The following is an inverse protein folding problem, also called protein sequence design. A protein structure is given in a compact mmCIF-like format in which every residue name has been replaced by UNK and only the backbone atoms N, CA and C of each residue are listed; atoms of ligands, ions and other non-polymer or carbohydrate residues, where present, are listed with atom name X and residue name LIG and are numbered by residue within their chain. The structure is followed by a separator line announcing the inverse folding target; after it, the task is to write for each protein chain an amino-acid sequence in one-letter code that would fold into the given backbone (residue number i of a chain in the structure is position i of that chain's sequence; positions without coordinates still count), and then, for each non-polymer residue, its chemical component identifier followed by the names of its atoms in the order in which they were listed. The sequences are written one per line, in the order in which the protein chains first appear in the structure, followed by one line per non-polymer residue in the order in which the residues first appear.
data_IF_898697032029
#
_entry.id   IF_898697032029
#
_cell.length_a   1.000
_cell.length_b   1.000
_cell.length_c   1.000
_cell.angle_alpha   90.00
_cell.angle_beta   90.00
_cell.angle_gamma   90.00
#
_symmetry.space_group_name_H-M   'P 1'
#
loop_
_entity.id
_entity.type
_entity.pdbx_description
1 polymer ?
#
# COMPACT_ATOMS: atom_id res chain seq x y z
N UNK A 1 -25.29 -3.20 9.23
CA UNK A 1 -24.25 -2.37 9.27
C UNK A 1 -22.94 -3.06 8.02
N UNK A 2 -23.14 -2.02 6.98
CA UNK A 2 -21.85 -2.51 6.39
C UNK A 2 -20.67 -2.57 6.37
N UNK A 3 -20.03 -3.86 7.01
CA UNK A 3 -18.44 -3.85 6.87
C UNK A 3 -17.93 -4.04 5.43
N UNK A 4 -16.62 -3.13 5.13
CA UNK A 4 -15.88 -3.24 3.90
C UNK A 4 -14.87 -4.36 4.68
N UNK A 5 -14.81 -5.51 4.00
CA UNK A 5 -13.92 -6.57 4.18
C UNK A 5 -12.82 -6.68 3.38
N UNK A 6 -11.64 -6.88 3.39
CA UNK A 6 -10.53 -6.12 2.49
C UNK A 6 -9.83 -7.96 3.27
N UNK A 7 -9.30 -8.41 1.94
CA UNK A 7 -8.48 -10.10 2.20
C UNK A 7 -7.40 -10.09 1.30
N UNK A 8 -6.28 -10.58 1.56
CA UNK A 8 -5.05 -11.22 1.37
C UNK A 8 -4.70 -12.70 1.84
N UNK A 9 -4.20 -13.62 0.73
CA UNK A 9 -3.71 -14.43 1.20
C UNK A 9 -2.12 -14.52 1.22
N UNK A 10 -1.37 -14.78 2.82
CA UNK A 10 -0.12 -14.71 2.92
C UNK A 10 0.30 -15.77 2.54
N UNK A 11 1.40 -16.19 1.60
CA UNK A 11 2.53 -17.47 1.95
C UNK A 11 3.18 -17.31 3.20
N UNK A 12 2.56 -17.54 4.47
CA UNK A 12 3.26 -17.30 5.76
C UNK A 12 2.20 -17.97 6.95
N UNK A 13 2.77 -18.78 7.58
CA UNK A 13 1.74 -19.40 8.74
C UNK A 13 1.14 -18.01 9.53
N UNK A 14 0.32 -18.65 10.59
CA UNK A 14 -0.55 -17.55 11.24
C UNK A 14 0.34 -16.72 12.53
N UNK A 15 1.29 -17.16 12.59
CA UNK A 15 2.20 -17.19 13.72
C UNK A 15 3.34 -16.11 13.25
N UNK A 16 3.85 -15.83 11.93
CA UNK A 16 4.65 -15.05 11.44
C UNK A 16 3.67 -14.07 11.15
N UNK A 17 2.62 -14.25 10.83
CA UNK A 17 1.19 -12.88 10.37
C UNK A 17 0.95 -11.94 11.77
N UNK A 18 0.87 -13.03 12.86
CA UNK A 18 0.40 -12.42 13.91
C UNK A 18 2.02 -11.70 14.65
N UNK A 19 2.81 -11.80 14.84
CA UNK A 19 4.33 -11.32 14.47
C UNK A 19 4.36 -10.14 13.54
N UNK A 20 3.99 -9.76 12.86
CA UNK A 20 3.95 -8.55 12.06
C UNK A 20 2.47 -7.89 12.32
N UNK A 21 1.47 -8.13 13.30
CA UNK A 21 0.93 -7.37 13.66
C UNK A 21 1.16 -6.53 14.82
N UNK A 22 2.05 -7.68 15.91
CA UNK A 22 2.20 -7.50 16.99
C UNK A 22 3.84 -6.92 17.18
N UNK A 23 4.51 -6.73 16.99
CA UNK A 23 5.74 -5.94 16.70
C UNK A 23 6.26 -4.93 15.92
N UNK A 24 6.48 -3.91 16.82
CA UNK A 24 6.32 -2.29 16.55
C UNK A 24 7.29 -1.86 14.75
N UNK A 25 8.54 -2.49 15.14
CA UNK A 25 9.43 -2.86 14.02
C UNK A 25 9.04 -3.70 13.08
N UNK A 26 8.60 -4.61 12.99
CA UNK A 26 7.89 -5.41 12.13
C UNK A 26 6.58 -4.38 11.60
N UNK A 27 5.50 -3.96 12.38
CA UNK A 27 4.75 -3.20 11.84
C UNK A 27 5.06 -1.82 11.08
N UNK A 28 5.74 -1.34 11.16
CA UNK A 28 6.75 -0.65 10.52
C UNK A 28 7.68 -0.59 9.16
N UNK A 29 7.65 -1.86 9.12
CA UNK A 29 7.92 -2.58 7.63
C UNK A 29 6.87 -2.79 6.57
N UNK A 30 5.70 -2.37 6.80
CA UNK A 30 4.44 -2.83 5.83
C UNK A 30 3.49 -1.88 6.09
N UNK A 31 3.48 -1.25 7.19
CA UNK A 31 2.25 -0.16 7.77
C UNK A 31 2.91 1.66 7.74
N UNK A 32 2.22 2.03 7.08
CA UNK A 32 2.91 3.77 7.01
C UNK A 32 3.80 3.72 6.57
N UNK A 33 4.81 5.14 6.87
CA UNK A 33 6.15 5.47 5.54
C UNK A 33 7.27 5.66 6.82
N UNK A 34 8.43 6.14 5.95
CA UNK A 34 9.51 6.47 7.00
C UNK A 34 9.17 8.08 7.27
N UNK A 35 8.10 8.71 7.89
CA UNK A 35 8.31 9.79 8.02
C UNK A 35 7.96 10.32 9.70
N UNK A 36 8.41 11.82 10.16
CA UNK A 36 7.95 11.87 11.69
C UNK A 36 6.83 11.45 12.33
N UNK A 37 6.34 10.82 13.32
CA UNK A 37 5.27 10.29 13.55
C UNK A 37 4.57 8.97 13.33
N UNK A 38 5.67 7.86 13.12
CA UNK A 38 5.09 6.91 12.49
C UNK A 38 4.66 5.77 13.40
N UNK A 39 5.99 6.20 14.82
CA UNK A 39 5.61 5.33 15.90
C UNK A 39 4.82 5.54 16.77
N UNK A 40 4.10 6.78 16.84
CA UNK A 40 3.09 7.38 17.39
C UNK A 40 2.10 6.78 16.65
N UNK A 41 1.63 6.73 15.25
CA UNK A 41 0.38 6.04 14.68
C UNK A 41 0.14 4.89 14.73
N UNK A 42 1.81 4.30 14.62
CA UNK A 42 1.80 2.64 15.15
C UNK A 42 1.27 1.88 16.40
N UNK A 43 1.33 2.77 17.52
CA UNK A 43 0.85 3.04 18.92
C UNK A 43 -0.27 3.09 18.84
N UNK A 44 -1.19 4.20 18.49
CA UNK A 44 -1.88 4.60 18.41
C UNK A 44 -2.98 3.67 17.63
N UNK A 45 -2.83 3.07 16.59
CA UNK A 45 -3.45 1.94 15.82
C UNK A 45 -3.82 0.52 16.44
N UNK A 46 -2.18 0.13 16.38
CA UNK A 46 -2.06 -1.09 17.37
C UNK A 46 -2.46 -1.66 18.43
N UNK A 47 -2.04 -0.78 19.62
CA UNK A 47 -1.54 -0.52 21.12
C UNK A 47 -2.55 -0.02 21.47
N UNK A 48 -3.61 1.37 21.62
CA UNK A 48 -4.19 1.63 22.00
C UNK A 48 -5.73 1.12 22.22
N UNK A 49 -6.54 1.11 23.20
CA UNK A 49 -7.25 0.07 22.98
C UNK A 49 -8.13 -1.39 22.28
N UNK A 50 -6.90 -2.07 21.87
CA UNK A 50 -6.82 -3.46 21.33
C UNK A 50 -6.99 -4.15 22.14
N UNK A 51 -7.75 -5.20 21.67
CA UNK A 51 -8.10 -6.34 22.10
C UNK A 51 -7.52 -7.73 21.15
N UNK A 52 -6.76 -8.82 21.68
CA UNK A 52 -6.19 -10.02 21.17
C UNK A 52 -7.27 -10.91 21.51
N UNK A 53 -6.83 -11.94 20.86
CA UNK A 53 -7.91 -13.22 20.86
C UNK A 53 -7.22 -14.38 21.95
N UNK A 54 -7.05 -14.85 22.63
CA UNK A 54 -6.40 -16.28 23.05
C UNK A 54 -5.56 -16.94 22.57
N UNK A 55 -5.99 -17.59 20.95
CA UNK A 55 -5.72 -17.73 19.85
C UNK A 55 -4.54 -17.40 18.61
N UNK A 56 -4.37 -15.96 19.09
CA UNK A 56 -3.70 -15.26 18.04
C UNK A 56 -4.67 -15.24 16.80
N UNK A 57 -5.62 -15.44 16.17
CA UNK A 57 -5.95 -15.41 15.39
C UNK A 57 -6.80 -13.81 15.09
N UNK A 58 -7.47 -13.25 15.99
CA UNK A 58 -8.10 -11.82 15.64
C UNK A 58 -7.54 -11.19 16.95
N UNK A 59 -7.47 -10.03 16.42
CA UNK A 59 -7.04 -8.26 16.32
C UNK A 59 -8.06 -7.58 16.46
N UNK A 60 -8.82 -6.76 17.68
CA UNK A 60 -9.27 -6.02 17.59
C UNK A 60 -8.82 -4.68 17.43
N UNK A 61 -8.63 -3.51 16.61
CA UNK A 61 -8.07 -2.32 16.82
C UNK A 61 -8.99 -1.23 17.17
N UNK A 62 -9.96 -1.41 17.77
CA UNK A 62 -11.23 -0.69 18.05
C UNK A 62 -11.90 -0.19 17.03
N UNK A 63 -12.80 0.99 17.22
CA UNK A 63 -13.38 2.01 16.52
C UNK A 63 -14.42 0.77 14.87
N UNK A 64 -14.22 -0.61 15.19
CA UNK A 64 -14.84 -1.49 14.66
C UNK A 64 -13.84 -2.59 13.44
N UNK A 65 -12.75 -1.51 13.48
CA UNK A 65 -12.00 -2.05 12.49
C UNK A 65 -10.83 -3.54 13.53
N UNK A 66 -10.52 -5.01 12.53
CA UNK A 66 -10.38 -5.70 13.40
C UNK A 66 -9.68 -7.02 12.26
N UNK A 67 -8.96 -7.43 12.66
CA UNK A 67 -7.88 -8.37 11.62
C UNK A 67 -8.78 -9.86 12.24
N UNK A 68 -8.21 -10.44 11.42
CA UNK A 68 -8.89 -11.55 11.26
C UNK A 68 -7.67 -12.59 10.55
N UNK A 69 -7.02 -14.01 11.08
CA UNK A 69 -6.10 -14.93 10.44
C UNK A 69 -6.78 -15.94 10.34
N UNK A 70 -7.15 -16.27 9.64
CA UNK A 70 -7.69 -18.04 9.36
C UNK A 70 -6.48 -18.65 8.68
N UNK A 71 -6.29 -19.60 8.96
CA UNK A 71 -4.89 -20.49 8.59
C UNK A 71 -5.86 -20.93 7.15
N UNK A 72 -4.65 -21.48 6.43
CA UNK A 72 -4.80 -22.21 5.22
C UNK A 72 -4.00 -23.24 4.78
N UNK A 73 -4.46 -23.94 3.46
CA UNK A 73 -3.10 -24.61 2.95
C UNK A 73 -1.78 -24.22 2.59
N UNK A 74 -2.10 -23.04 2.34
CA UNK A 74 -1.29 -22.19 1.11
C UNK A 74 -0.71 -21.14 2.09
N UNK A 75 -0.79 -21.22 3.12
CA UNK A 75 -0.41 -20.10 4.20
C UNK A 75 -1.81 -19.73 5.05
N UNK A 76 -1.54 -18.09 5.04
CA UNK A 76 -2.79 -17.44 5.99
C UNK A 76 -3.82 -16.12 5.23
N UNK A 77 -5.56 -16.72 5.26
CA UNK A 77 -6.00 -15.80 4.47
C UNK A 77 -6.17 -14.65 6.08
N UNK A 78 -5.49 -13.23 5.56
CA UNK A 78 -5.56 -12.43 6.49
C UNK A 78 -6.55 -11.53 5.83
N UNK A 79 -7.47 -11.45 7.06
CA UNK A 79 -8.99 -10.65 6.30
C UNK A 79 -8.89 -8.94 7.51
N UNK A 80 -9.27 -8.05 6.92
CA UNK A 80 -9.47 -6.67 7.57
C UNK A 80 -10.74 -6.57 7.53
N UNK A 81 -11.70 -6.94 8.40
CA UNK A 81 -13.48 -6.52 8.63
C UNK A 81 -12.76 -4.77 9.17
N UNK A 82 -13.43 -4.24 8.16
CA UNK A 82 -13.87 -2.29 8.52
C UNK A 82 -14.35 -1.78 9.28
N UNK A 83 -14.75 -1.28 10.09
CA UNK A 83 -15.79 -0.52 10.49
C UNK A 83 -15.87 0.86 9.99
N UNK A 84 -17.13 0.89 9.72
CA UNK A 84 -17.25 2.06 8.96
C UNK A 84 -17.32 3.61 9.77
N UNK A 85 -16.25 4.56 9.14
CA UNK A 85 -15.39 6.11 9.74
C UNK A 85 -17.04 6.57 9.92
N UNK A 86 -16.96 7.49 11.42
CA UNK A 86 -18.63 8.02 11.69
C UNK A 86 -18.08 9.64 12.02
N UNK A 87 -18.83 10.62 11.89
CA UNK A 87 -18.74 11.67 13.01
C UNK A 87 -17.97 12.66 11.88
N UNK A 88 -16.40 13.51 12.05
CA UNK A 88 -15.72 14.21 11.12
C UNK A 88 -15.25 13.15 10.13
N UNK A 89 -14.59 11.80 10.40
CA UNK A 89 -13.90 11.09 9.65
C UNK A 89 -15.06 10.21 8.72
N UNK A 90 -15.87 10.37 8.45
CA UNK A 90 -17.33 9.52 7.58
C UNK A 90 -16.70 10.28 6.22
N UNK A 91 -16.43 11.41 6.03
CA UNK A 91 -15.88 11.55 4.62
C UNK A 91 -14.75 10.97 4.23
N UNK A 92 -13.99 10.64 4.89
CA UNK A 92 -12.64 9.45 4.68
C UNK A 92 -13.11 8.12 4.48
N UNK A 93 -13.89 7.70 4.95
CA UNK A 93 -14.12 6.63 5.27
C UNK A 93 -13.64 5.49 4.03
N UNK A 94 -13.77 6.42 2.69
CA UNK A 94 -13.11 5.59 1.38
C UNK A 94 -11.86 5.26 1.49
N UNK A 95 -11.02 6.78 2.09
CA UNK A 95 -9.64 6.75 1.55
C UNK A 95 -9.20 6.32 2.44
N UNK A 96 -9.80 5.80 3.57
CA UNK A 96 -9.10 5.01 4.54
C UNK A 96 -9.46 3.39 4.16
N UNK A 97 -10.18 3.43 3.66
CA UNK A 97 -10.51 1.63 3.06
C UNK A 97 -9.53 1.83 2.04
N UNK A 98 -9.44 2.66 1.40
CA UNK A 98 -8.17 2.74 0.27
C UNK A 98 -6.85 2.55 1.04
N UNK A 99 -6.47 3.44 2.04
CA UNK A 99 -5.54 2.70 2.47
C UNK A 99 -4.87 1.66 2.93
N UNK A 100 -5.44 1.14 3.90
CA UNK A 100 -5.98 -0.22 4.38
C UNK A 100 -5.54 -1.35 3.29
N UNK A 101 -5.98 -1.24 1.89
CA UNK A 101 -5.77 -2.29 0.91
C UNK A 101 -4.42 -2.06 0.55
N UNK A 102 -3.68 -1.23 0.80
CA UNK A 102 -2.43 -0.53 0.14
C UNK A 102 -1.67 -0.82 0.95
N UNK A 103 -1.76 -1.32 2.76
CA UNK A 103 -1.15 -2.06 3.44
C UNK A 103 -0.71 -3.10 4.01
N UNK A 104 -2.66 -4.18 3.43
CA UNK A 104 -2.41 -5.17 3.49
C UNK A 104 -1.81 -5.85 2.34
N UNK A 105 -1.67 -5.33 1.20
CA UNK A 105 -0.76 -5.35 -0.08
C UNK A 105 0.58 -5.44 0.14
N UNK A 106 1.11 -4.19 0.90
CA UNK A 106 2.27 -4.05 1.33
C UNK A 106 2.83 -5.38 2.75
N UNK A 107 1.95 -5.73 3.58
CA UNK A 107 2.03 -6.74 4.17
C UNK A 107 2.08 -8.49 3.89
N UNK A 108 1.71 -8.66 2.77
CA UNK A 108 1.65 -9.68 1.84
C UNK A 108 2.78 -9.70 1.15
N UNK A 109 3.32 -8.69 0.46
CA UNK A 109 4.69 -8.61 -0.26
C UNK A 109 5.62 -9.03 0.66
N UNK A 110 5.60 -8.15 1.47
CA UNK A 110 6.80 -8.51 2.92
C UNK A 110 7.11 -9.71 3.23
N UNK A 111 6.02 -10.17 3.76
CA UNK A 111 5.86 -11.53 4.26
C UNK A 111 6.44 -12.56 2.71
N UNK A 112 6.00 -12.28 2.06
CA UNK A 112 6.13 -13.62 1.26
C UNK A 112 7.59 -13.36 -0.12
N UNK A 113 7.93 -12.15 -0.12
CA UNK A 113 9.08 -11.62 -0.73
C UNK A 113 10.41 -10.82 0.12
N UNK A 114 10.55 -10.42 0.96
CA UNK A 114 11.16 -10.01 1.52
C UNK A 114 11.18 -9.82 3.07
N UNK A 115 10.85 -11.00 3.92
CA UNK A 115 10.66 -11.49 5.19
C UNK A 115 12.23 -11.20 6.38
N UNK A 116 13.01 -10.69 5.97
CA UNK A 116 14.60 -10.26 6.81
C UNK A 116 14.88 -8.93 5.77
N UNK A 117 14.57 -8.04 5.03
CA UNK A 117 15.10 -7.11 3.95
C UNK A 117 14.46 -5.90 4.97
N UNK A 118 14.93 -5.26 5.38
CA UNK A 118 14.17 -3.94 5.77
C UNK A 118 13.48 -3.50 4.83
N UNK A 119 12.39 -2.62 4.80
CA UNK A 119 11.91 -2.09 3.44
C UNK A 119 12.66 -0.14 3.26
N UNK A 120 12.69 0.55 2.54
CA UNK A 120 12.42 1.69 2.59
C UNK A 120 11.31 2.44 1.89
N UNK A 121 10.71 3.09 1.81
CA UNK A 121 9.45 3.79 1.14
C UNK A 121 10.22 5.04 0.55
N UNK A 122 9.61 4.86 -0.75
CA UNK A 122 9.25 6.60 -1.39
C UNK A 122 7.97 6.58 -1.86
N UNK A 123 7.39 7.69 -0.95
CA UNK A 123 6.10 8.33 -1.27
C UNK A 123 6.08 9.83 -1.52
N UNK A 124 5.25 9.78 -2.66
CA UNK A 124 4.80 11.30 -3.38
C UNK A 124 3.60 11.14 -3.45
N UNK A 125 2.44 12.15 -3.44
CA UNK A 125 1.44 12.47 -4.07
C UNK A 125 0.89 13.82 -4.38
N UNK A 126 0.00 13.78 -4.75
CA UNK A 126 -0.53 14.69 -5.55
C UNK A 126 -1.87 15.31 -6.11
N UNK A 127 -2.02 16.54 -6.47
CA UNK A 127 -3.97 16.91 -6.70
C UNK A 127 -3.45 17.70 -8.23
N UNK A 128 -4.66 17.36 -9.45
CA UNK A 128 -4.65 18.39 -10.05
C UNK A 128 -5.65 19.26 -10.78
N UNK A 129 -5.97 20.34 -11.15
CA UNK A 129 -6.87 21.40 -11.47
C UNK A 129 -7.37 20.57 -12.83
N UNK A 130 -6.60 20.03 -13.16
CA UNK A 130 -7.06 19.91 -14.77
C UNK A 130 -7.43 18.41 -15.07
N UNK A 131 -7.86 17.66 -13.83
CA UNK A 131 -8.54 16.47 -13.24
C UNK A 131 -7.28 15.27 -13.90
N UNK A 132 -6.43 14.99 -14.00
CA UNK A 132 -5.25 14.46 -14.46
C UNK A 132 -5.23 12.94 -13.90
N UNK A 133 -5.93 11.92 -14.64
CA UNK A 133 -6.04 10.53 -14.39
C UNK A 133 -4.92 9.89 -14.41
N UNK A 134 -4.46 9.30 -13.85
CA UNK A 134 -3.55 8.57 -13.16
C UNK A 134 -2.58 7.95 -14.39
N UNK A 135 -3.30 6.87 -14.98
CA UNK A 135 -3.31 5.91 -16.06
C UNK A 135 -2.58 6.69 -17.45
N UNK A 136 -3.58 8.01 -17.34
CA UNK A 136 -3.09 8.96 -19.10
C UNK A 136 -1.86 9.24 -18.70
N UNK A 137 -1.90 9.95 -17.33
CA UNK A 137 -0.41 10.88 -17.04
C UNK A 137 0.69 9.67 -17.40
N UNK A 138 1.00 8.47 -16.86
CA UNK A 138 1.72 7.51 -16.67
C UNK A 138 1.60 6.66 -18.34
N UNK A 139 0.57 6.70 -19.04
CA UNK A 139 0.72 6.16 -20.50
C UNK A 139 0.51 4.62 -20.28
N UNK A 140 -0.05 4.30 -18.95
CA UNK A 140 -0.67 2.94 -18.95
C UNK A 140 -2.14 2.61 -19.23
N UNK A 141 -2.12 1.78 -19.90
CA UNK A 141 -3.56 1.11 -20.42
C UNK A 141 -3.95 -0.08 -19.89
N UNK A 142 -4.70 0.50 -18.38
CA UNK A 142 -4.55 -0.90 -17.62
C UNK A 142 -5.79 -2.03 -17.73
N UNK A 143 -5.73 -1.63 -18.65
CA UNK A 143 -7.01 -2.35 -19.88
C UNK A 143 -6.04 -3.70 -20.47
N UNK A 144 -4.80 -3.64 -20.71
CA UNK A 144 -3.97 -4.60 -21.56
C UNK A 144 -2.91 -4.69 -20.53
N UNK A 145 -2.60 -4.17 -19.43
CA UNK A 145 -1.85 -5.62 -18.38
C UNK A 145 -2.29 -6.41 -18.21
N UNK A 146 -1.74 -7.47 -18.09
CA UNK A 146 -2.18 -9.02 -17.98
C UNK A 146 -2.36 -8.96 -16.69
N UNK A 147 -3.04 -10.31 -16.41
CA UNK A 147 -3.67 -11.10 -15.15
C UNK A 147 -2.38 -11.12 -13.88
N UNK A 148 -3.09 -10.65 -12.75
CA UNK A 148 -2.63 -10.53 -11.33
C UNK A 148 -1.47 -12.10 -11.55
N UNK A 149 -0.37 -11.64 -11.54
CA UNK A 149 0.89 -12.98 -11.01
C UNK A 149 1.71 -12.49 -12.72
N UNK A 150 1.35 -12.78 -13.69
CA UNK A 150 1.66 -12.62 -14.98
C UNK A 150 2.73 -11.53 -15.02
N UNK A 151 3.91 -11.34 -16.02
CA UNK A 151 4.61 -10.73 -16.37
C UNK A 151 4.32 -9.96 -17.38
N UNK A 152 5.20 -8.34 -16.90
CA UNK A 152 4.68 -7.19 -17.40
C UNK A 152 6.50 -6.38 -18.12
N UNK A 153 6.08 -5.45 -19.27
CA UNK A 153 7.14 -4.79 -19.35
C UNK A 153 6.88 -3.91 -20.04
N UNK A 154 6.87 -2.34 -19.58
CA UNK A 154 5.95 -1.10 -19.90
C UNK A 154 7.25 -0.29 -19.78
N UNK A 155 6.49 1.10 -20.77
CA UNK A 155 7.59 2.19 -21.07
C UNK A 155 6.51 3.45 -20.25
N UNK A 156 6.61 4.19 -19.08
CA UNK A 156 6.45 5.14 -18.86
C UNK A 156 6.00 6.19 -20.02
N UNK A 157 5.42 7.60 -19.90
CA UNK A 157 5.42 8.71 -20.35
C UNK A 157 6.77 9.48 -20.16
N UNK A 158 7.59 8.71 -18.75
CA UNK A 158 8.55 9.85 -18.49
C UNK A 158 9.60 9.54 -18.82
N UNK A 159 9.28 8.00 -20.13
CA UNK A 159 10.46 7.23 -20.22
C UNK A 159 11.41 6.07 -19.95
N UNK A 160 11.32 6.42 -18.38
CA UNK A 160 11.69 5.08 -17.43
C UNK A 160 10.82 3.51 -17.92
N UNK A 161 11.56 3.06 -18.04
CA UNK A 161 10.92 0.94 -18.40
C UNK A 161 10.68 0.41 -16.86
N UNK A 162 9.66 -0.15 -17.07
CA UNK A 162 9.25 -0.71 -15.74
C UNK A 162 8.80 -2.32 -16.09
N UNK A 163 9.84 -3.16 -15.21
CA UNK A 163 9.00 -4.59 -15.86
C UNK A 163 9.46 -5.15 -14.33
N UNK A 164 8.33 -6.59 -14.19
CA UNK A 164 8.31 -7.22 -13.05
C UNK A 164 6.93 -8.02 -13.44
N UNK A 165 6.02 -8.30 -12.21
CA UNK A 165 4.79 -8.58 -12.20
C UNK A 165 3.89 -8.15 -12.24
N UNK A 166 2.48 -8.18 -12.64
CA UNK A 166 1.08 -7.46 -12.21
C UNK A 166 1.08 -8.02 -10.52
N UNK A 167 0.78 -7.05 -9.58
CA UNK A 167 0.89 -7.64 -8.15
C UNK A 167 -0.98 -7.72 -7.76
N UNK A 168 -1.28 -6.88 -8.49
CA UNK A 168 -2.82 -6.81 -7.82
C UNK A 168 -3.13 -5.75 -8.65
N UNK A 169 -4.75 -5.45 -9.10
CA UNK A 169 -5.57 -4.60 -9.81
C UNK A 169 -7.07 -4.88 -8.96
N UNK A 170 -7.22 -2.65 -8.83
CA UNK A 170 -8.69 -2.43 -8.31
C UNK A 170 -8.98 -1.33 -8.91
N UNK A 171 -10.39 -1.07 -9.48
CA UNK A 171 -10.54 0.00 -10.34
C UNK A 171 -9.37 1.37 -10.03
N UNK A 172 -9.00 1.40 -8.61
CA UNK A 172 -8.30 2.67 -8.20
C UNK A 172 -6.88 2.47 -7.90
N UNK A 173 -6.51 1.34 -7.80
CA UNK A 173 -5.12 0.98 -7.35
C UNK A 173 -4.40 -0.50 -8.31
N UNK A 174 -3.60 0.19 -8.53
CA UNK A 174 -2.47 -0.86 -9.74
C UNK A 174 -0.92 -0.72 -8.61
N UNK A 175 -0.61 -2.39 -8.28
CA UNK A 175 0.14 -2.72 -7.58
C UNK A 175 1.00 -3.75 -8.73
N UNK A 176 2.33 -3.38 -9.28
CA UNK A 176 3.42 -3.75 -9.74
C UNK A 176 4.31 -4.07 -8.56
N UNK A 177 5.08 -5.59 -8.90
CA UNK A 177 6.45 -5.88 -8.99
C UNK A 177 7.16 -5.00 -9.92
N UNK A 178 8.55 -4.39 -9.15
CA UNK A 178 9.46 -3.89 -10.19
C UNK A 178 11.31 -4.64 -10.05
N UNK A 179 11.60 -5.16 -10.60
CA UNK A 179 12.63 -5.64 -10.97
C UNK A 179 14.14 -5.24 -9.75
N UNK A 180 13.92 -3.60 -10.28
CA UNK A 180 15.11 -2.72 -10.35
C UNK A 180 15.11 -2.10 -9.16
N UNK A 181 13.75 -2.90 -7.63
CA UNK A 181 13.44 -1.87 -6.56
C UNK A 181 14.16 -2.43 -5.70
N UNK A 182 15.05 -3.71 -6.03
CA UNK A 182 15.56 -4.69 -4.63
C UNK A 182 17.20 -4.62 -5.37
N UNK A 183 17.53 -4.77 -4.48
CA UNK A 183 19.24 -5.56 -4.67
C UNK A 183 18.77 -6.85 -4.67
N UNK A 184 18.03 -8.04 -4.05
CA UNK A 184 17.62 -9.37 -4.97
C UNK A 184 16.29 -9.26 -4.55
N UNK A 185 15.67 -9.96 -6.02
CA UNK A 185 14.32 -10.40 -5.94
C UNK A 185 13.89 -8.56 -6.63
N UNK A 186 12.65 -8.37 -6.15
CA UNK A 186 11.78 -7.19 -6.90
C UNK A 186 11.46 -6.28 -5.81
N UNK A 187 11.56 -4.85 -5.82
CA UNK A 187 10.49 -4.06 -4.76
C UNK A 187 8.99 -4.18 -5.59
N UNK A 188 7.83 -3.17 -4.55
CA UNK A 188 6.83 -2.84 -4.93
C UNK A 188 6.18 -1.51 -5.04
N UNK A 189 5.93 -1.56 -6.46
CA UNK A 189 5.01 -0.33 -6.65
C UNK A 189 3.76 0.00 -6.46
N UNK A 190 3.01 0.23 -6.37
CA UNK A 190 1.39 0.46 -5.94
C UNK A 190 1.55 2.37 -5.84
N UNK A 191 0.38 2.20 -7.24
CA UNK A 191 0.34 3.51 -7.98
C UNK A 191 -1.68 3.74 -7.43
N UNK A 192 -1.61 4.39 -6.88
CA UNK A 192 -3.55 4.48 -6.92
C UNK A 192 -3.56 5.76 -7.25
N UNK A 193 -4.82 5.99 -7.80
CA UNK A 193 -6.07 7.06 -8.16
C UNK A 193 -6.68 7.53 -6.77
N UNK A 194 -6.85 8.88 -6.28
CA UNK A 194 -7.21 8.87 -5.14
C UNK A 194 -8.67 9.83 -5.78
N UNK A 195 -9.43 9.62 -4.91
CA UNK A 195 -11.14 11.02 -5.42
C UNK A 195 -11.60 11.86 -5.15
N UNK A 196 -11.90 13.00 -5.65
CA UNK A 196 -12.06 14.63 -4.57
C UNK A 196 -12.69 13.93 -3.58
N UNK A 197 -12.27 14.60 -2.67
CA UNK A 197 -13.26 15.01 -1.40
C UNK A 197 -13.54 16.48 -0.81
N UNK A 198 -14.50 16.94 -0.77
CA UNK A 198 -14.97 18.35 -0.80
C UNK A 198 -14.62 18.65 0.86
N UNK A 199 -14.17 19.89 0.67
CA UNK A 199 -12.92 20.59 1.85
C UNK A 199 -11.83 20.25 2.47
N UNK A 200 -11.84 19.03 1.63
CA UNK A 200 -10.25 18.61 1.69
C UNK A 200 -9.22 18.40 0.11
N UNK A 201 -10.06 17.82 -0.34
CA UNK A 201 -8.99 17.42 -1.51
C UNK A 201 -9.93 17.75 -2.70
N UNK A 202 -10.21 19.49 -3.75
CA UNK A 202 -10.86 19.85 -4.22
C UNK A 202 -10.81 19.12 -5.32
N UNK A 203 -9.70 18.50 -5.98
CA UNK A 203 -9.48 17.86 -7.06
C UNK A 203 -8.79 16.74 -6.78
N UNK A 204 -9.12 15.39 -7.81
CA UNK A 204 -8.67 14.55 -8.14
C UNK A 204 -6.98 14.06 -7.88
N UNK A 205 -6.79 13.54 -6.77
CA UNK A 205 -5.08 13.35 -6.54
C UNK A 205 -4.67 11.80 -7.34
N UNK A 206 -3.16 11.70 -6.97
CA UNK A 206 -2.58 10.39 -7.44
C UNK A 206 -1.61 10.13 -6.01
N UNK A 207 -1.49 9.11 -6.29
CA UNK A 207 -0.15 8.88 -4.88
C UNK A 207 0.74 7.37 -5.40
N UNK A 208 1.61 7.60 -5.47
CA UNK A 208 3.13 6.87 -5.24
C UNK A 208 3.40 6.90 -4.13
N UNK A 209 3.53 5.06 -4.39
CA UNK A 209 4.27 4.37 -3.02
C UNK A 209 5.47 3.17 -3.89
N UNK A 210 6.66 3.43 -3.57
CA UNK A 210 7.68 2.09 -3.91
C UNK A 210 8.08 1.78 -2.98
N UNK A 211 7.74 0.61 -2.15
CA UNK A 211 8.40 -0.22 -1.48
C UNK A 211 9.76 -1.05 -1.64
N UNK A 212 10.74 -0.76 -1.46
CA UNK A 212 11.96 -1.15 -2.03
C UNK A 212 13.13 -1.51 -1.02
N UNK A 213 14.29 -2.59 -1.49
CA UNK A 213 14.74 -3.28 -0.37
C UNK A 213 16.03 -3.94 -0.56
N UNK A 214 17.14 -3.45 0.56
CA UNK A 214 18.57 -3.23 0.17
C UNK A 214 19.11 -2.31 -0.84
N UNK A 215 18.33 -1.33 -1.49
CA UNK A 215 19.23 -0.85 -2.26
C UNK A 215 20.19 0.60 -1.05
N UNK A 216 20.83 0.39 -2.39
CA UNK A 216 22.00 1.75 -1.82
C UNK A 216 21.27 3.12 -1.86
N UNK A 217 21.78 4.40 -1.12
CA UNK A 217 20.96 5.44 -1.07
C UNK A 217 20.96 6.23 -2.50
N UNK A 218 21.83 5.92 -3.53
CA UNK A 218 21.94 6.46 -4.76
C UNK A 218 20.92 5.93 -5.40
N UNK A 219 20.57 4.62 -5.62
CA UNK A 219 19.53 4.32 -6.49
C UNK A 219 18.17 4.68 -5.56
N UNK A 220 17.99 4.53 -4.03
CA UNK A 220 16.35 5.29 -3.78
C UNK A 220 16.43 6.79 -4.10
N UNK A 221 17.58 7.14 -4.37
CA UNK A 221 17.45 8.67 -4.03
C UNK A 221 16.87 9.08 -5.83
N UNK A 222 17.65 8.01 -6.67
CA UNK A 222 17.10 8.19 -8.07
C UNK A 222 15.21 7.93 -8.61
N UNK A 223 15.08 6.82 -7.74
CA UNK A 223 13.53 6.53 -7.79
C UNK A 223 12.85 7.39 -6.61
N UNK A 224 13.05 8.11 -6.03
CA UNK A 224 12.90 9.55 -4.95
C UNK A 224 12.47 10.81 -6.40
N UNK A 225 13.72 11.14 -6.95
CA UNK A 225 13.69 11.99 -8.06
C UNK A 225 12.78 11.69 -8.81
N UNK A 226 12.77 10.43 -9.64
CA UNK A 226 12.35 9.91 -10.77
C UNK A 226 9.97 10.44 -10.65
N UNK A 227 10.08 9.64 -9.66
CA UNK A 227 8.59 9.80 -8.59
C UNK A 227 8.26 11.32 -8.59
N UNK A 228 8.70 12.59 -7.60
CA UNK A 228 8.71 13.60 -7.43
C UNK A 228 8.87 14.41 -8.44
N UNK A 229 9.53 14.12 -9.83
CA UNK A 229 9.23 15.13 -11.11
C UNK A 229 8.08 14.73 -11.96
N UNK A 230 7.85 13.52 -11.34
CA UNK A 230 6.13 12.45 -11.91
C UNK A 230 5.30 13.92 -11.58
N UNK A 231 5.03 13.69 -10.32
CA UNK A 231 3.76 14.39 -9.84
C UNK A 231 4.03 15.79 -9.92
N UNK A 232 4.94 17.04 -9.73
CA UNK A 232 5.38 18.17 -10.11
C UNK A 232 4.90 18.56 -11.56
N UNK A 233 4.97 17.23 -12.45
CA UNK A 233 4.85 17.59 -13.84
C UNK A 233 3.48 17.16 -13.82
N UNK A 234 2.61 16.39 -13.62
CA UNK A 234 1.35 15.92 -13.83
C UNK A 234 0.56 16.10 -12.89
N UNK A 235 0.67 16.86 -11.53
CA UNK A 235 -0.17 17.30 -10.51
C UNK A 235 0.38 18.36 -10.00
N UNK A 236 1.12 19.46 -10.73
CA UNK A 236 1.47 20.58 -10.12
C UNK A 236 0.30 20.94 -8.88
N UNK A 237 1.04 21.46 -7.86
CA UNK A 237 -0.03 22.16 -6.99
C UNK A 237 -0.86 23.15 -7.27
N UNK A 238 -1.80 23.04 -7.17
CA UNK A 238 -3.42 23.92 -7.99
C UNK A 238 -2.95 25.71 -6.93
#
# INVERSE_FOLDING_TARGET
MDTAQLSVLVNADAEQVWLMLREPARIAQWHGWEMEGLDDEIRQIYYDNVTESPDHLRLDLGRGDAFILTPHQDGTLVTLNRGTATGEWARYDTDITEGWSIFLQQLKFKLARHPHTPRRTVYVDGTSAAHTHLWDALGIDTGWLPDPGEPYGITLTTGDTLSGKVWYRTDTQLGLTVADYAEHGDGLLILAQQARVPGLREHPGAQVIASTFGLGAADLEKISTQWDTFMETHYPDA
#
